data_IF_659257979707
#
_entry.id   IF_659257979707
#
_cell.length_a   1.000
_cell.length_b   1.000
_cell.length_c   1.000
_cell.angle_alpha   90.00
_cell.angle_beta   90.00
_cell.angle_gamma   90.00
#
_symmetry.space_group_name_H-M   'P 1'
#
loop_
_entity.id
_entity.type
_entity.pdbx_description
1 polymer ?
#
# COMPACT_ATOMS: atom_id res chain seq x y z
N UNK A 1 76.14 -23.89 -28.99
CA UNK A 1 74.69 -23.85 -30.08
C UNK A 1 73.93 -23.57 -29.48
N UNK A 2 73.91 -21.86 -29.32
CA UNK A 2 73.57 -20.93 -30.30
C UNK A 2 72.28 -20.72 -30.51
N UNK A 3 71.42 -19.65 -30.55
CA UNK A 3 72.00 -17.91 -30.11
C UNK A 3 70.86 -17.30 -30.66
N UNK A 4 70.72 -16.44 -29.71
CA UNK A 4 70.44 -14.66 -29.86
C UNK A 4 68.68 -14.42 -30.80
N UNK A 5 68.14 -12.97 -30.29
CA UNK A 5 68.60 -11.86 -29.79
C UNK A 5 66.72 -11.02 -29.78
N UNK A 6 66.42 -10.23 -29.22
CA UNK A 6 66.56 -8.68 -28.98
C UNK A 6 65.65 -8.22 -29.38
N UNK A 7 64.99 -7.33 -29.04
CA UNK A 7 64.17 -5.66 -29.19
C UNK A 7 63.21 -5.84 -28.40
N UNK A 8 62.96 -5.18 -27.25
CA UNK A 8 63.22 -3.53 -26.51
C UNK A 8 62.31 -2.31 -27.20
N UNK A 9 61.53 -1.69 -26.03
CA UNK A 9 61.43 -0.16 -26.29
C UNK A 9 60.26 0.46 -26.34
N UNK A 10 58.94 0.88 -25.32
CA UNK A 10 58.06 1.34 -25.40
C UNK A 10 57.67 1.96 -24.22
N UNK A 11 57.93 2.97 -23.89
CA UNK A 11 58.05 3.93 -22.42
C UNK A 11 56.44 4.71 -22.48
N UNK A 12 55.99 4.58 -21.37
CA UNK A 12 55.53 5.98 -20.77
C UNK A 12 54.78 5.76 -19.33
N UNK A 13 55.35 7.37 -19.12
CA UNK A 13 55.85 8.17 -17.76
C UNK A 13 54.85 8.62 -17.08
N UNK A 14 55.27 8.53 -15.37
CA UNK A 14 55.00 8.50 -14.42
C UNK A 14 54.33 9.83 -14.40
N UNK A 15 52.95 9.95 -13.53
CA UNK A 15 52.58 11.37 -13.36
C UNK A 15 51.88 11.72 -11.83
N UNK A 16 52.88 12.63 -11.16
CA UNK A 16 53.27 12.99 -10.16
C UNK A 16 52.11 13.13 -8.92
N UNK A 17 51.59 12.64 -7.71
CA UNK A 17 50.93 13.07 -6.82
C UNK A 17 51.66 14.19 -6.05
N UNK A 18 50.83 15.23 -6.04
CA UNK A 18 50.95 16.13 -4.98
C UNK A 18 49.61 17.67 -5.09
N UNK A 19 49.10 17.77 -3.48
CA UNK A 19 48.53 18.81 -2.87
C UNK A 19 47.97 19.95 -3.73
N UNK A 20 46.58 19.91 -3.25
CA UNK A 20 46.62 21.23 -2.96
C UNK A 20 45.03 21.57 -1.89
N UNK A 21 44.78 21.42 -0.36
CA UNK A 21 44.59 22.30 -0.04
C UNK A 21 43.91 23.26 -0.10
N UNK A 22 42.83 23.57 -0.65
CA UNK A 22 41.90 24.98 -0.53
C UNK A 22 40.84 25.39 0.28
N UNK A 23 41.49 26.04 1.29
CA UNK A 23 40.74 27.09 2.34
C UNK A 23 39.84 28.24 1.45
N UNK A 24 38.20 28.13 1.57
CA UNK A 24 37.83 29.71 1.79
C UNK A 24 36.70 29.73 2.11
N UNK A 25 35.81 30.90 2.61
CA UNK A 25 35.29 31.08 3.73
C UNK A 25 33.71 31.22 4.21
N UNK A 26 32.96 31.60 5.23
CA UNK A 26 31.59 32.46 4.99
C UNK A 26 31.74 32.24 6.35
N UNK A 27 32.30 32.66 7.25
CA UNK A 27 31.74 33.27 8.90
C UNK A 27 31.19 34.26 8.54
N UNK A 28 29.57 34.51 9.34
CA UNK A 28 29.19 35.84 9.22
C UNK A 28 28.86 35.88 10.77
N UNK A 29 29.42 36.02 12.01
CA UNK A 29 29.08 36.89 13.67
C UNK A 29 27.85 38.01 13.00
N UNK A 30 27.00 37.25 13.81
CA UNK A 30 26.27 38.21 14.97
C UNK A 30 25.91 37.69 16.10
N UNK A 31 26.65 38.42 17.07
CA UNK A 31 26.51 37.98 18.39
C UNK A 31 26.05 40.22 18.87
N UNK A 32 25.35 40.51 19.75
CA UNK A 32 25.32 41.31 20.33
C UNK A 32 23.84 41.46 21.16
N UNK A 33 23.35 40.66 22.13
CA UNK A 33 23.41 41.32 23.54
C UNK A 33 22.58 42.93 23.24
N UNK A 34 21.49 43.02 24.48
CA UNK A 34 21.16 43.40 25.77
C UNK A 34 19.91 43.64 26.01
N UNK A 35 19.87 42.78 27.16
CA UNK A 35 19.69 43.56 28.63
C UNK A 35 18.20 43.72 29.27
N UNK A 36 18.05 43.11 30.42
CA UNK A 36 16.96 43.89 31.48
C UNK A 36 15.75 44.23 31.41
N UNK A 37 14.89 43.75 32.29
CA UNK A 37 13.86 44.84 32.74
C UNK A 37 12.63 43.75 33.39
N UNK A 38 13.09 42.42 34.34
CA UNK A 38 11.96 43.14 35.79
C UNK A 38 10.69 43.83 35.93
N UNK A 39 10.21 43.49 36.99
CA UNK A 39 8.83 43.72 37.45
C UNK A 39 7.69 42.80 37.09
N UNK A 40 6.70 42.27 38.18
CA UNK A 40 5.57 42.41 39.12
C UNK A 40 4.90 42.47 38.50
N UNK A 41 3.74 41.59 38.49
CA UNK A 41 3.16 40.84 39.91
C UNK A 41 1.77 41.21 39.97
N UNK A 42 0.84 40.08 40.46
CA UNK A 42 0.04 40.31 41.82
C UNK A 42 -0.97 39.02 41.10
N UNK A 43 -1.40 38.53 42.12
CA UNK A 43 -2.38 37.46 42.82
C UNK A 43 -3.45 37.87 42.64
N UNK A 44 -5.03 37.27 42.43
CA UNK A 44 -5.94 37.54 43.50
C UNK A 44 -6.53 35.95 43.05
N UNK A 45 -6.59 35.12 44.39
CA UNK A 45 -7.55 34.52 45.08
C UNK A 45 -9.00 34.63 45.13
N UNK A 46 -9.56 33.37 46.07
CA UNK A 46 -10.63 33.38 46.36
C UNK A 46 -11.52 32.02 45.77
N UNK A 47 -12.32 31.35 45.56
CA UNK A 47 -12.42 30.71 46.93
C UNK A 47 -14.39 30.02 47.39
N UNK A 48 -14.36 29.28 47.54
CA UNK A 48 -15.59 28.40 48.28
C UNK A 48 -16.63 27.54 47.20
N UNK A 49 -17.01 26.62 47.88
CA UNK A 49 -17.13 25.74 49.26
C UNK A 49 -18.05 24.77 49.37
N UNK A 50 -18.20 23.57 49.32
CA UNK A 50 -19.11 22.59 50.26
C UNK A 50 -20.50 22.61 49.91
N UNK A 51 -20.85 21.09 50.27
CA UNK A 51 -21.83 20.64 50.72
C UNK A 51 -22.73 19.25 50.64
N UNK A 52 -22.35 18.10 51.20
CA UNK A 52 -22.44 16.49 50.91
C UNK A 52 -23.73 16.49 51.16
N UNK A 53 -24.32 15.19 50.56
CA UNK A 53 -25.80 14.65 51.00
C UNK A 53 -25.92 13.51 49.80
N UNK A 54 -26.00 12.47 50.98
CA UNK A 54 -26.01 11.08 50.82
C UNK A 54 -27.38 10.49 50.04
N UNK A 55 -27.38 10.23 49.11
CA UNK A 55 -28.91 8.68 48.94
C UNK A 55 -28.47 7.47 47.83
N UNK A 56 -28.66 6.44 48.19
CA UNK A 56 -28.91 4.82 47.98
C UNK A 56 -29.40 4.76 46.23
N UNK A 57 -28.54 4.04 45.62
CA UNK A 57 -29.31 2.53 45.14
C UNK A 57 -30.38 2.94 43.90
N UNK A 58 -30.07 2.39 43.02
CA UNK A 58 -31.06 1.80 41.86
C UNK A 58 -30.77 3.08 40.78
N UNK A 59 -30.23 2.31 39.45
CA UNK A 59 -31.20 1.49 38.32
C UNK A 59 -30.34 1.52 36.79
N UNK A 60 -30.29 0.53 36.45
CA UNK A 60 -29.61 0.10 35.14
C UNK A 60 -29.91 1.36 34.03
N UNK A 61 -28.73 1.91 33.41
CA UNK A 61 -28.88 2.68 32.10
C UNK A 61 -27.92 2.30 31.31
N UNK A 62 -28.43 1.36 30.05
CA UNK A 62 -27.92 0.46 29.33
C UNK A 62 -28.08 1.62 28.02
N UNK A 63 -26.96 2.17 27.61
CA UNK A 63 -26.83 3.38 26.71
C UNK A 63 -27.27 2.39 25.17
N UNK A 64 -28.38 2.33 24.91
CA UNK A 64 -28.49 1.75 23.71
C UNK A 64 -29.27 3.09 23.03
N UNK A 65 -28.19 3.09 22.19
CA UNK A 65 -28.11 4.41 20.88
C UNK A 65 -28.62 3.32 19.84
N UNK A 66 -30.16 3.06 19.62
CA UNK A 66 -30.57 3.13 18.37
C UNK A 66 -30.60 3.60 17.24
N UNK A 67 -29.61 4.17 16.29
CA UNK A 67 -29.28 4.99 15.58
C UNK A 67 -30.21 3.70 14.24
N UNK A 68 -31.76 4.12 13.76
CA UNK A 68 -32.71 4.09 13.30
C UNK A 68 -31.96 4.41 11.93
N UNK A 69 -31.39 3.38 11.16
CA UNK A 69 -31.53 3.87 9.62
C UNK A 69 -32.56 3.72 8.94
N UNK A 70 -33.22 4.54 8.80
CA UNK A 70 -34.02 4.53 7.90
C UNK A 70 -33.86 4.13 6.66
N UNK A 71 -34.40 2.95 5.91
CA UNK A 71 -33.90 2.66 5.18
C UNK A 71 -34.84 2.63 3.80
N UNK A 72 -33.99 3.68 3.54
CA UNK A 72 -35.36 4.15 1.91
C UNK A 72 -34.79 3.25 0.81
N UNK A 73 -35.15 2.57 0.87
CA UNK A 73 -35.67 1.71 -0.18
C UNK A 73 -36.05 1.95 -1.77
N UNK A 74 -34.82 2.50 -2.17
CA UNK A 74 -35.28 3.07 -3.67
C UNK A 74 -33.84 1.90 -4.18
N UNK A 75 -34.91 1.61 -5.19
CA UNK A 75 -34.67 0.72 -6.09
C UNK A 75 -33.95 1.55 -7.36
N UNK A 76 -32.82 2.38 -7.21
CA UNK A 76 -32.28 2.99 -8.20
C UNK A 76 -30.76 2.18 -8.45
N UNK A 77 -30.36 1.75 -10.00
CA UNK A 77 -29.13 1.15 -9.83
C UNK A 77 -27.73 1.77 -8.96
N UNK A 78 -27.74 0.65 -8.17
CA UNK A 78 -26.52 1.05 -7.15
C UNK A 78 -25.35 1.62 -7.75
N UNK A 79 -25.10 2.85 -6.91
CA UNK A 79 -23.85 4.06 -7.34
C UNK A 79 -22.51 3.40 -7.66
N UNK A 80 -22.44 2.65 -8.65
CA UNK A 80 -21.36 1.82 -9.06
C UNK A 80 -19.74 2.87 -9.77
N UNK A 81 -20.08 3.98 -9.62
CA UNK A 81 -19.09 4.84 -10.48
C UNK A 81 -19.11 6.00 -9.14
N UNK A 82 -18.89 6.02 -7.93
CA UNK A 82 -18.54 6.52 -6.44
C UNK A 82 -17.47 6.68 -6.18
N UNK A 83 -16.55 7.36 -6.73
CA UNK A 83 -15.00 7.50 -6.39
C UNK A 83 -14.60 7.57 -5.25
N UNK A 84 -15.19 8.02 -4.28
CA UNK A 84 -15.24 8.41 -2.92
C UNK A 84 -14.17 7.12 -2.02
N UNK A 85 -13.75 7.75 -1.13
CA UNK A 85 -12.76 6.78 -0.06
C UNK A 85 -14.38 6.29 0.82
N UNK A 86 -14.69 4.86 0.89
CA UNK A 86 -15.52 4.18 1.77
C UNK A 86 -15.25 5.15 3.04
N UNK A 87 -16.12 5.81 4.20
CA UNK A 87 -16.37 6.65 4.91
C UNK A 87 -15.76 5.75 6.13
N UNK A 88 -14.92 6.75 6.74
CA UNK A 88 -13.94 6.03 7.87
C UNK A 88 -14.43 5.61 8.77
N UNK A 89 -14.76 4.14 8.88
CA UNK A 89 -15.07 3.21 10.46
C UNK A 89 -13.40 2.71 10.22
N UNK A 90 -13.14 3.06 12.18
CA UNK A 90 -11.83 2.46 12.56
C UNK A 90 -11.87 1.18 12.03
N UNK A 91 -10.67 0.70 11.56
CA UNK A 91 -10.90 -0.64 10.64
C UNK A 91 -10.66 -1.44 12.40
N UNK A 92 -11.74 -2.29 11.93
CA UNK A 92 -12.20 -3.14 13.28
C UNK A 92 -11.55 -4.18 13.26
N UNK A 93 -10.45 -4.55 13.92
CA UNK A 93 -9.07 -5.70 14.10
C UNK A 93 -9.74 -7.15 14.33
N UNK A 94 -11.25 -6.71 15.07
CA UNK A 94 -11.72 -7.96 15.10
C UNK A 94 -13.06 -8.09 14.53
N UNK A 95 -13.84 -9.30 14.36
CA UNK A 95 -14.53 -9.77 13.54
C UNK A 95 -15.54 -10.88 13.94
N UNK A 96 -17.21 -10.50 13.95
CA UNK A 96 -17.35 -12.11 14.36
C UNK A 96 -17.74 -12.70 12.83
N UNK A 97 -18.26 -14.44 13.35
CA UNK A 97 -17.80 -15.08 12.42
C UNK A 97 -19.40 -15.09 11.44
N UNK A 98 -20.28 -14.70 12.44
CA UNK A 98 -21.79 -14.86 10.94
C UNK A 98 -21.51 -13.37 10.14
N UNK A 99 -20.34 -12.23 10.21
CA UNK A 99 -20.38 -11.17 9.57
C UNK A 99 -19.15 -11.57 8.18
N UNK A 100 -18.72 -12.82 8.23
CA UNK A 100 -18.06 -13.19 7.34
C UNK A 100 -18.43 -14.28 6.38
N UNK A 101 -18.41 -14.88 5.25
CA UNK A 101 -18.78 -15.39 4.39
C UNK A 101 -17.77 -16.53 3.82
N UNK A 102 -18.44 -18.49 4.41
CA UNK A 102 -17.00 -19.39 3.95
C UNK A 102 -16.35 -19.13 4.99
N UNK A 103 -16.82 -19.30 5.82
CA UNK A 103 -16.07 -18.98 7.38
C UNK A 103 -16.09 -20.77 7.44
N UNK A 104 -14.21 -21.05 7.08
CA UNK A 104 -14.69 -22.32 7.92
C UNK A 104 -12.86 -23.03 8.53
N UNK A 105 -12.45 -23.70 9.44
CA UNK A 105 -11.68 -24.26 9.87
C UNK A 105 -10.35 -25.02 8.96
N UNK A 106 -9.28 -25.04 9.63
CA UNK A 106 -8.18 -25.88 9.40
C UNK A 106 -8.41 -26.92 9.65
N UNK A 107 -7.62 -27.98 8.77
CA UNK A 107 -7.42 -29.43 10.01
C UNK A 107 -6.19 -29.62 9.83
N UNK A 108 -5.58 -29.54 11.06
CA UNK A 108 -4.37 -29.58 11.63
C UNK A 108 -3.72 -30.61 11.81
N UNK A 109 -3.94 -31.63 11.53
CA UNK A 109 -3.39 -32.60 10.98
C UNK A 109 -2.96 -32.50 9.51
N UNK A 110 -2.96 -31.74 8.64
CA UNK A 110 -3.12 -31.78 6.83
C UNK A 110 -1.67 -30.70 7.14
N UNK A 111 -1.67 -29.63 7.86
CA UNK A 111 -0.84 -28.54 8.24
C UNK A 111 0.63 -29.45 8.23
N UNK A 112 1.60 -29.09 7.53
CA UNK A 112 2.72 -29.65 7.88
C UNK A 112 3.59 -28.59 8.44
N UNK A 113 4.40 -29.31 9.84
CA UNK A 113 5.29 -28.16 10.45
C UNK A 113 6.63 -28.74 9.69
N UNK A 114 7.64 -27.27 9.40
CA UNK A 114 8.51 -27.30 8.90
C UNK A 114 9.49 -26.53 9.23
N UNK A 115 10.89 -26.98 8.39
CA UNK A 115 11.87 -25.80 9.16
C UNK A 115 12.27 -24.60 8.28
N UNK A 116 12.32 -23.56 8.72
CA UNK A 116 12.62 -22.52 7.85
C UNK A 116 14.02 -22.13 7.34
N UNK A 117 15.15 -22.78 7.82
CA UNK A 117 16.18 -23.68 7.01
C UNK A 117 16.34 -24.19 5.70
N UNK A 118 16.61 -22.98 5.30
CA UNK A 118 16.46 -23.76 3.68
C UNK A 118 15.30 -23.09 2.96
N UNK A 119 14.58 -22.87 3.20
CA UNK A 119 13.56 -22.22 2.68
C UNK A 119 13.33 -20.70 2.24
N UNK A 120 14.38 -19.63 3.45
CA UNK A 120 14.68 -18.90 2.82
C UNK A 120 16.02 -18.36 1.44
N UNK A 121 15.82 -17.70 0.49
CA UNK A 121 16.53 -17.77 -0.54
C UNK A 121 17.98 -17.05 -0.47
N UNK A 122 19.11 -17.54 -1.45
CA UNK A 122 19.95 -16.89 -1.55
C UNK A 122 20.12 -15.13 -1.49
N UNK A 123 18.95 -14.74 -2.05
CA UNK A 123 18.35 -13.14 -2.28
C UNK A 123 17.49 -12.97 -1.10
N UNK A 124 16.73 -13.75 -0.11
CA UNK A 124 15.56 -13.81 0.24
C UNK A 124 15.88 -13.12 1.99
N UNK A 125 14.89 -12.45 2.07
CA UNK A 125 15.27 -11.21 3.03
C UNK A 125 14.90 -11.61 4.72
N UNK A 126 15.01 -11.52 5.64
CA UNK A 126 14.59 -11.56 7.04
C UNK A 126 14.00 -10.37 7.42
N UNK A 127 12.53 -9.94 7.82
CA UNK A 127 12.09 -8.68 8.15
C UNK A 127 11.47 -9.07 9.23
N UNK A 128 11.50 -8.15 10.14
CA UNK A 128 10.77 -8.07 11.45
C UNK A 128 10.32 -6.40 11.97
N UNK A 129 9.08 -6.32 11.07
CA UNK A 129 8.21 -5.17 11.46
C UNK A 129 8.12 -4.58 12.95
N UNK A 130 8.30 -5.58 13.85
CA UNK A 130 8.48 -5.38 15.33
C UNK A 130 6.55 -4.69 15.20
N UNK A 131 6.66 -4.08 16.58
CA UNK A 131 5.51 -3.37 17.33
C UNK A 131 4.76 -2.28 16.15
N UNK A 132 3.65 -1.10 16.25
CA UNK A 132 2.87 -0.77 15.54
C UNK A 132 2.76 -0.61 14.38
N UNK A 133 2.20 0.25 13.29
CA UNK A 133 1.80 0.36 12.61
C UNK A 133 2.48 0.48 11.25
N UNK A 134 3.28 -0.81 11.00
CA UNK A 134 4.51 -0.77 9.77
C UNK A 134 4.06 -0.98 8.22
N UNK A 135 4.70 -0.27 7.30
CA UNK A 135 4.52 -0.93 6.28
C UNK A 135 6.14 -1.58 5.61
N UNK A 136 5.78 -3.14 5.36
CA UNK A 136 6.65 -4.07 4.88
C UNK A 136 6.40 -3.80 3.25
N UNK A 137 7.98 -3.50 2.23
CA UNK A 137 7.91 -4.31 1.14
C UNK A 137 9.39 -4.86 1.34
N UNK A 138 9.14 -5.89 0.69
CA UNK A 138 10.33 -7.00 0.27
C UNK A 138 10.88 -7.27 -0.24
N UNK A 139 10.74 -7.74 -1.48
CA UNK A 139 11.22 -7.69 -3.28
C UNK A 139 11.46 -8.83 -3.62
N UNK A 140 12.45 -9.35 -4.46
CA UNK A 140 13.29 -10.63 -5.05
C UNK A 140 13.58 -11.30 -3.99
N UNK A 141 12.89 -13.02 -3.82
CA UNK A 141 13.39 -13.69 -2.75
C UNK A 141 13.01 -15.00 -2.54
N UNK A 142 13.15 -15.77 -1.59
CA UNK A 142 11.84 -16.71 -0.44
C UNK A 142 12.43 -15.56 0.58
N UNK A 143 11.71 -14.55 0.73
CA UNK A 143 11.63 -13.44 2.04
C UNK A 143 10.44 -14.64 3.15
N UNK A 144 11.06 -13.79 4.39
CA UNK A 144 10.83 -14.32 5.65
C UNK A 144 10.26 -12.85 6.90
N UNK A 145 8.69 -12.79 6.54
CA UNK A 145 8.61 -11.77 7.54
C UNK A 145 7.95 -12.40 8.36
N UNK A 146 8.26 -11.75 9.67
CA UNK A 146 7.45 -11.89 11.10
C UNK A 146 6.70 -10.66 11.23
N UNK A 147 5.34 -10.83 10.08
CA UNK A 147 4.02 -10.82 10.91
C UNK A 147 3.30 -10.71 12.15
N UNK A 148 4.49 -10.32 13.52
CA UNK A 148 4.50 -10.45 14.78
C UNK A 148 4.42 -9.44 15.47
N UNK A 149 4.30 -9.06 16.65
CA UNK A 149 5.00 -7.83 17.26
C UNK A 149 3.40 -6.95 18.54
N UNK A 150 2.10 -7.47 17.99
CA UNK A 150 1.00 -6.49 17.88
C UNK A 150 0.90 -5.68 17.04
N UNK A 151 -0.11 -4.89 16.86
CA UNK A 151 -0.18 -3.48 15.83
C UNK A 151 -0.76 -4.08 14.78
N UNK A 152 -0.73 -3.45 13.53
CA UNK A 152 -1.23 -3.51 12.36
C UNK A 152 -0.30 -3.54 11.05
N UNK A 153 0.13 -4.27 10.24
CA UNK A 153 1.05 -4.27 8.82
C UNK A 153 0.39 -4.58 7.88
N UNK A 154 0.80 -3.44 6.76
CA UNK A 154 0.85 -3.64 5.46
C UNK A 154 1.94 -3.97 4.72
N UNK A 155 1.92 -5.33 4.12
CA UNK A 155 2.84 -5.93 4.03
C UNK A 155 3.00 -6.18 1.78
N UNK A 156 3.96 -5.74 1.40
CA UNK A 156 3.88 -6.57 -0.12
C UNK A 156 5.36 -7.35 0.08
N UNK A 157 5.34 -8.44 -0.57
CA UNK A 157 6.17 -9.56 -0.30
C UNK A 157 7.17 -9.78 -1.59
N UNK A 158 6.38 -9.25 -2.57
CA UNK A 158 7.35 -8.96 -3.86
C UNK A 158 7.41 -10.27 -4.63
N UNK A 159 8.30 -10.87 -5.61
CA UNK A 159 8.11 -12.15 -6.30
C UNK A 159 8.85 -13.24 -5.41
N UNK A 160 8.22 -14.11 -5.31
CA UNK A 160 9.05 -15.44 -4.48
C UNK A 160 8.21 -16.38 -3.68
N UNK A 161 9.09 -17.45 -2.92
CA UNK A 161 8.03 -18.13 -1.93
C UNK A 161 8.10 -17.55 -0.76
N UNK A 162 7.48 -16.78 -0.51
CA UNK A 162 7.26 -16.16 0.55
C UNK A 162 6.56 -16.35 1.81
N UNK A 163 6.98 -15.88 3.37
CA UNK A 163 7.02 -16.76 4.51
C UNK A 163 6.38 -15.65 5.44
N UNK A 164 5.06 -15.62 5.49
CA UNK A 164 4.32 -14.25 6.78
C UNK A 164 4.71 -15.22 7.55
N UNK A 165 4.91 -14.92 8.94
CA UNK A 165 4.67 -15.56 10.16
C UNK A 165 3.89 -14.65 11.05
N UNK A 166 2.79 -15.61 11.15
CA UNK A 166 1.34 -14.57 11.66
C UNK A 166 1.53 -14.86 13.42
N UNK A 167 1.52 -13.23 14.03
CA UNK A 167 1.45 -13.60 15.53
C UNK A 167 0.15 -13.36 16.18
N UNK A 168 0.00 -13.84 17.06
CA UNK A 168 -1.64 -13.04 17.86
C UNK A 168 -1.47 -11.88 18.00
N UNK A 169 -2.83 -11.12 18.00
CA UNK A 169 -2.79 -9.95 18.70
C UNK A 169 -2.19 -9.07 17.17
N UNK A 170 -1.63 -9.54 16.03
CA UNK A 170 -1.19 -8.72 15.20
C UNK A 170 -2.06 -9.13 14.03
N UNK A 171 -2.15 -7.59 12.96
CA UNK A 171 -2.98 -7.98 12.08
C UNK A 171 -2.09 -7.42 10.72
N UNK A 172 -2.04 -8.13 9.81
CA UNK A 172 -1.14 -8.07 8.19
C UNK A 172 -2.27 -7.90 7.07
N UNK A 173 -1.87 -6.89 6.87
CA UNK A 173 -2.87 -6.34 5.18
C UNK A 173 -1.76 -6.42 4.42
N UNK A 174 -1.85 -7.55 3.31
CA UNK A 174 -0.73 -8.12 2.53
C UNK A 174 -1.71 -8.51 1.32
N UNK A 175 -1.10 -7.57 0.42
CA UNK A 175 -1.48 -6.69 -1.15
C UNK A 175 -1.40 -7.67 -2.07
N UNK A 176 -0.46 -8.50 -2.28
CA UNK A 176 0.53 -9.35 -3.53
C UNK A 176 0.42 -11.29 -2.78
N UNK A 177 -0.29 -11.67 -1.79
CA UNK A 177 -0.29 -12.61 -1.30
C UNK A 177 -0.51 -13.61 -2.90
N UNK A 178 0.07 -14.65 -3.27
CA UNK A 178 -0.01 -15.56 -4.17
C UNK A 178 -0.38 -17.08 -3.50
N UNK A 179 -1.39 -17.81 -3.51
CA UNK A 179 -1.84 -19.28 -3.22
C UNK A 179 -0.83 -20.13 -3.81
N UNK A 180 -0.45 -19.69 -4.72
CA UNK A 180 0.26 -20.73 -5.54
C UNK A 180 1.71 -21.07 -4.49
N UNK A 181 2.23 -19.97 -4.50
CA UNK A 181 3.60 -19.73 -3.91
C UNK A 181 4.04 -19.43 -2.54
N UNK A 182 3.26 -18.70 -1.85
CA UNK A 182 3.59 -18.05 -0.23
C UNK A 182 2.74 -18.88 0.76
N UNK A 183 3.06 -18.44 1.58
CA UNK A 183 2.93 -19.27 3.13
C UNK A 183 2.79 -18.59 4.30
N UNK A 184 1.52 -18.95 5.04
CA UNK A 184 1.29 -18.31 6.23
C UNK A 184 1.63 -19.31 7.12
N UNK A 185 2.61 -18.66 8.17
CA UNK A 185 3.87 -19.72 9.03
C UNK A 185 2.93 -19.53 10.27
N UNK A 186 2.34 -20.11 11.34
CA UNK A 186 2.03 -20.35 12.58
C UNK A 186 3.23 -20.59 13.49
N UNK A 187 3.87 -20.12 14.80
CA UNK A 187 4.36 -20.18 16.08
C UNK A 187 3.86 -20.27 17.13
N UNK A 188 4.63 -20.66 18.28
CA UNK A 188 4.63 -20.94 19.40
C UNK A 188 3.43 -21.14 19.87
N UNK A 189 2.14 -20.09 20.46
CA UNK A 189 1.12 -20.12 20.95
C UNK A 189 -0.02 -20.28 19.97
N UNK A 190 -0.09 -19.86 18.85
CA UNK A 190 -0.45 -19.80 17.93
C UNK A 190 -1.11 -21.24 17.14
N UNK A 191 -2.34 -21.77 17.61
CA UNK A 191 -2.68 -23.21 17.09
C UNK A 191 -3.34 -23.18 15.78
N UNK A 192 -3.15 -24.23 14.63
CA UNK A 192 -3.72 -24.04 13.52
C UNK A 192 -5.45 -24.47 13.60
N UNK A 193 -6.09 -25.14 14.93
CA UNK A 193 -7.09 -25.49 15.17
C UNK A 193 -7.87 -24.04 15.37
N UNK A 194 -7.63 -22.94 16.14
CA UNK A 194 -8.06 -21.63 16.35
C UNK A 194 -7.94 -20.81 14.70
N UNK A 195 -7.60 -21.07 14.01
CA UNK A 195 -7.43 -20.23 12.47
C UNK A 195 -8.96 -20.70 11.69
N UNK A 196 -9.45 -19.89 11.29
CA UNK A 196 -10.52 -20.09 10.37
C UNK A 196 -9.65 -19.18 9.33
N UNK A 197 -10.54 -19.66 7.97
CA UNK A 197 -10.68 -19.02 6.90
C UNK A 197 -11.51 -18.53 5.89
N UNK A 198 -11.94 -16.93 5.97
CA UNK A 198 -13.02 -16.89 5.37
C UNK A 198 -13.08 -16.00 4.20
N UNK A 199 -14.06 -15.36 3.88
CA UNK A 199 -14.06 -13.99 2.81
C UNK A 199 -14.83 -13.05 3.73
N UNK A 200 -14.10 -12.14 3.40
CA UNK A 200 -15.17 -10.23 4.20
C UNK A 200 -16.76 -10.47 3.41
N UNK A 201 -17.21 -9.60 3.82
CA UNK A 201 -18.60 -9.06 3.21
C UNK A 201 -18.62 -7.90 2.77
N UNK A 202 -17.86 -6.72 3.50
CA UNK A 202 -17.71 -6.09 3.35
C UNK A 202 -18.02 -4.93 2.11
N UNK A 203 -18.93 -4.24 1.24
CA UNK A 203 -18.96 -4.22 0.11
C UNK A 203 -17.99 -2.85 -0.23
N UNK A 204 -17.02 -2.69 0.73
CA UNK A 204 -15.99 -1.37 1.00
C UNK A 204 -15.34 -1.58 -0.09
N UNK A 205 -15.16 -0.05 -0.85
CA UNK A 205 -14.58 -0.12 -1.66
C UNK A 205 -13.15 -0.18 -1.90
N UNK A 206 -12.23 -0.38 -3.23
CA UNK A 206 -10.74 -0.86 -3.19
C UNK A 206 -10.01 0.77 -2.35
N UNK A 207 -8.47 0.39 -1.86
CA UNK A 207 -8.02 1.36 -1.63
C UNK A 207 -7.15 1.00 -0.56
N UNK A 208 -5.92 1.71 0.06
CA UNK A 208 -5.07 1.25 1.13
C UNK A 208 -5.78 1.78 2.47
N UNK A 209 -7.00 2.33 2.43
CA UNK A 209 -7.74 2.81 3.90
C UNK A 209 -9.26 1.26 3.85
N UNK A 210 -8.98 0.87 2.60
CA UNK A 210 -10.17 -0.65 2.63
C UNK A 210 -10.63 -1.43 4.17
N UNK A 211 -11.44 -1.20 4.64
CA UNK A 211 -11.92 -2.36 5.56
C UNK A 211 -11.84 -3.59 5.46
N UNK A 212 -10.97 -4.21 6.83
CA UNK A 212 -10.09 -5.26 6.41
C UNK A 212 -10.76 -6.38 5.88
N UNK A 213 -12.16 -6.78 6.50
CA UNK A 213 -13.61 -7.49 5.87
C UNK A 213 -14.32 -7.20 4.88
N UNK A 214 -13.57 -6.23 3.85
CA UNK A 214 -13.87 -6.31 2.15
C UNK A 214 -14.37 -7.72 1.65
N UNK A 215 -14.97 -7.49 0.92
CA UNK A 215 -15.56 -9.09 0.24
C UNK A 215 -14.61 -9.35 -1.22
N UNK A 216 -12.96 -8.13 -1.44
CA UNK A 216 -12.44 -8.60 -1.86
C UNK A 216 -11.32 -9.13 -1.23
N UNK A 217 -11.26 -9.32 0.04
CA UNK A 217 -10.27 -9.93 0.70
C UNK A 217 -10.44 -10.96 1.96
N UNK A 218 -9.60 -12.44 1.85
CA UNK A 218 -9.95 -13.29 2.73
C UNK A 218 -9.34 -13.10 3.27
N UNK A 219 -10.06 -13.54 4.94
CA UNK A 219 -9.04 -13.51 6.05
C UNK A 219 -8.86 -14.34 7.02
N UNK A 220 -8.02 -14.42 7.66
CA UNK A 220 -7.42 -15.69 8.67
C UNK A 220 -7.62 -14.72 9.79
N UNK A 221 -8.34 -15.65 10.49
CA UNK A 221 -9.25 -15.44 11.91
C UNK A 221 -8.61 -16.09 12.70
N UNK A 222 -8.60 -15.83 14.26
CA UNK A 222 -8.12 -16.47 15.31
C UNK A 222 -9.47 -16.70 15.83
N UNK A 223 -10.37 -17.76 15.97
CA UNK A 223 -11.42 -17.81 15.67
C UNK A 223 -12.22 -17.95 17.58
N UNK A 224 -10.93 -17.90 18.35
CA UNK A 224 -11.22 -17.78 20.08
C UNK A 224 -11.78 -16.64 20.65
N UNK A 225 -11.05 -15.35 19.69
CA UNK A 225 -11.25 -14.15 19.92
C UNK A 225 -12.03 -13.04 18.73
N UNK A 226 -11.84 -13.65 17.66
CA UNK A 226 -12.57 -12.82 16.31
C UNK A 226 -11.18 -12.10 15.94
N UNK A 227 -10.39 -12.13 16.00
CA UNK A 227 -9.02 -11.04 15.86
C UNK A 227 -8.79 -11.66 14.55
N UNK A 228 -8.32 -10.83 13.50
CA UNK A 228 -7.89 -10.79 12.25
C UNK A 228 -6.22 -10.59 11.98
N UNK A 229 -5.88 -12.32 11.96
CA UNK A 229 -4.64 -12.31 11.86
C UNK A 229 -4.21 -11.97 10.70
N UNK A 230 -4.58 -11.93 9.41
CA UNK A 230 -4.14 -11.53 8.27
C UNK A 230 -5.45 -10.90 7.39
N UNK A 231 -5.28 -10.03 6.71
CA UNK A 231 -6.38 -9.64 5.44
C UNK A 231 -5.87 -9.49 4.43
N UNK A 232 -6.08 -11.05 3.35
CA UNK A 232 -5.14 -11.15 1.60
C UNK A 232 -5.89 -10.22 0.75
N UNK A 233 -5.55 -9.04 0.42
CA UNK A 233 -5.90 -8.48 -0.60
C UNK A 233 -6.34 -8.72 -1.64
N UNK A 234 -7.28 -8.84 -2.43
CA UNK A 234 -7.60 -9.41 -3.37
C UNK A 234 -7.40 -10.86 -4.19
N UNK A 235 -7.68 -11.76 -3.47
CA UNK A 235 -7.46 -13.16 -2.55
C UNK A 235 -8.79 -13.55 -2.56
N UNK A 236 -9.19 -15.08 -2.95
CA UNK A 236 -10.42 -15.70 -3.18
C UNK A 236 -10.20 -16.69 -1.94
N UNK A 237 -11.15 -16.47 -0.96
CA UNK A 237 -11.17 -17.06 -0.08
C UNK A 237 -11.16 -19.06 0.07
N UNK A 238 -11.86 -19.53 -1.03
CA UNK A 238 -11.71 -20.90 -1.84
C UNK A 238 -10.35 -21.54 -2.20
N UNK A 239 -9.52 -20.45 -2.88
CA UNK A 239 -8.01 -20.60 -3.39
C UNK A 239 -7.31 -21.03 -2.13
N UNK A 240 -7.24 -20.93 -0.83
CA UNK A 240 -6.85 -21.03 0.16
C UNK A 240 -7.57 -22.63 0.94
N UNK A 241 -5.74 -23.47 1.06
CA UNK A 241 -6.36 -24.51 2.09
C UNK A 241 -4.92 -24.76 3.22
N UNK A 242 -5.14 -25.93 3.55
CA UNK A 242 -3.78 -26.20 4.18
C UNK A 242 -2.81 -26.36 3.73
N UNK A 243 -2.24 -26.36 2.66
CA UNK A 243 -1.19 -26.38 1.93
C UNK A 243 -0.61 -25.37 1.85
N UNK A 244 -1.53 -23.87 2.13
CA UNK A 244 -1.22 -22.78 2.41
C UNK A 244 -0.23 -22.20 3.56
N UNK A 245 -0.81 -23.15 5.01
CA UNK A 245 0.19 -23.37 5.67
C UNK A 245 0.89 -24.02 6.15
N UNK A 246 1.57 -23.55 7.52
CA UNK A 246 2.71 -24.34 7.77
C UNK A 246 3.16 -24.29 8.90
N UNK A 247 3.19 -25.00 10.17
CA UNK A 247 3.56 -25.20 11.65
C UNK A 247 5.58 -25.05 11.37
N UNK A 248 5.99 -23.82 12.30
CA UNK A 248 7.18 -23.60 12.55
C UNK A 248 7.52 -24.13 14.39
N UNK A 249 8.55 -24.21 14.52
CA UNK A 249 9.17 -24.29 15.69
C UNK A 249 10.25 -23.04 15.98
N UNK A 250 9.40 -22.53 17.24
CA UNK A 250 9.89 -20.95 17.76
C UNK A 250 11.36 -21.23 17.35
N UNK A 251 12.35 -22.17 17.98
CA UNK A 251 13.83 -22.24 17.42
C UNK A 251 13.96 -21.72 16.68
N UNK A 252 13.33 -22.64 15.19
CA UNK A 252 13.17 -21.84 13.99
C UNK A 252 13.92 -20.36 13.88
N UNK A 253 12.93 -19.88 14.11
CA UNK A 253 13.61 -17.80 14.04
C UNK A 253 14.61 -17.42 14.44
N UNK A 254 15.56 -18.13 15.89
CA UNK A 254 16.63 -17.71 15.99
C UNK A 254 17.65 -18.24 15.37
N UNK A 255 17.70 -19.25 14.54
CA UNK A 255 18.52 -19.47 13.69
C UNK A 255 18.44 -19.00 12.78
N UNK A 256 17.47 -18.51 11.80
CA UNK A 256 17.19 -17.50 11.01
C UNK A 256 18.20 -16.53 11.29
N UNK A 257 17.50 -15.60 12.21
CA UNK A 257 18.18 -14.58 12.93
C UNK A 257 20.29 -14.37 13.05
N UNK A 258 20.67 -15.29 13.07
CA UNK A 258 21.75 -15.80 13.31
C UNK A 258 22.74 -16.08 11.68
N UNK A 259 21.92 -15.95 10.90
CA UNK A 259 22.59 -16.12 9.44
C UNK A 259 23.35 -15.22 9.09
N UNK A 260 24.53 -15.32 8.23
CA UNK A 260 25.03 -14.10 7.80
C UNK A 260 23.82 -13.13 6.58
N UNK A 261 24.18 -11.93 6.69
CA UNK A 261 22.78 -11.00 6.16
C UNK A 261 23.92 -10.35 5.26
N UNK A 262 23.69 -9.38 4.18
CA UNK A 262 24.64 -8.48 3.53
C UNK A 262 24.21 -7.31 4.29
N UNK A 263 23.35 -6.42 4.54
CA UNK A 263 22.89 -5.33 5.36
C UNK A 263 22.16 -5.93 6.70
N UNK A 264 21.92 -5.55 7.49
CA UNK A 264 21.76 -5.59 8.98
C UNK A 264 20.90 -4.52 9.65
N UNK A 265 20.23 -3.76 9.08
CA UNK A 265 19.30 -2.68 9.86
C UNK A 265 18.22 -2.68 11.07
N UNK A 266 18.50 -1.70 12.14
CA UNK A 266 17.57 -2.12 13.66
C UNK A 266 16.88 -0.87 13.53
N UNK A 267 15.70 -0.31 13.63
CA UNK A 267 15.44 0.87 13.93
C UNK A 267 14.74 1.16 15.72
N UNK A 268 15.10 1.95 16.30
CA UNK A 268 14.19 1.98 17.58
C UNK A 268 13.28 2.51 17.86
N UNK A 269 12.91 2.79 19.02
CA UNK A 269 11.52 2.39 19.40
C UNK A 269 10.38 4.00 19.09
N UNK A 270 10.88 4.49 17.90
CA UNK A 270 10.23 5.39 17.45
C UNK A 270 10.07 5.40 15.97
N UNK A 271 9.12 5.16 14.78
CA UNK A 271 8.47 5.32 13.63
C UNK A 271 9.89 5.76 12.87
N UNK A 272 10.89 4.82 12.07
CA UNK A 272 11.77 4.85 11.15
C UNK A 272 12.00 4.09 9.51
N UNK A 273 11.90 4.58 9.29
CA UNK A 273 12.15 3.84 7.31
C UNK A 273 14.10 3.23 7.45
N UNK A 274 13.72 1.82 7.10
CA UNK A 274 15.12 1.16 6.68
C UNK A 274 14.91 0.82 5.50
N UNK A 275 15.95 1.58 5.11
CA UNK A 275 16.28 1.09 3.59
C UNK A 275 17.20 -0.07 3.20
N UNK A 276 16.88 -0.97 3.01
CA UNK A 276 17.52 -2.37 2.66
C UNK A 276 18.72 -2.05 1.26
N UNK A 277 18.99 -3.00 0.86
CA UNK A 277 19.95 -3.41 -0.71
C UNK A 277 18.72 -4.20 -1.35
N UNK A 278 19.93 -4.47 -2.87
CA UNK A 278 19.27 -5.94 -3.48
C UNK A 278 19.85 -7.07 -3.07
N UNK A 279 20.96 -7.18 -2.00
CA UNK A 279 21.41 -8.01 -0.94
C UNK A 279 20.65 -8.82 -0.61
N UNK A 280 21.03 -9.80 0.73
CA UNK A 280 20.45 -10.69 1.53
C UNK A 280 20.23 -10.08 2.46
N UNK A 281 19.38 -9.10 3.15
CA UNK A 281 19.17 -8.15 4.47
C UNK A 281 18.32 -8.70 5.51
N UNK A 282 18.66 -8.15 6.62
CA UNK A 282 18.16 -8.44 7.93
C UNK A 282 17.48 -6.97 8.40
N UNK A 283 15.95 -6.86 8.42
CA UNK A 283 15.75 -5.32 9.17
C UNK A 283 14.52 -5.66 10.34
N UNK A 284 14.94 -5.25 11.30
CA UNK A 284 14.75 -5.39 12.56
C UNK A 284 13.39 -3.88 13.01
N UNK A 285 12.45 -3.45 13.00
CA UNK A 285 11.40 -2.48 13.17
C UNK A 285 11.65 -2.35 15.17
N UNK A 286 11.26 -1.33 15.48
CA UNK A 286 10.97 -1.29 16.90
C UNK A 286 9.35 -0.89 17.26
N UNK A 287 9.03 -0.10 18.19
CA UNK A 287 7.74 -0.09 18.65
C UNK A 287 6.91 0.70 17.74
N UNK A 288 7.81 1.81 16.78
CA UNK A 288 6.65 3.12 16.27
C UNK A 288 6.57 2.44 15.09
N UNK A 289 5.87 3.23 14.14
CA UNK A 289 5.35 2.68 12.76
C UNK A 289 6.30 3.09 12.14
N UNK A 290 6.89 1.64 11.45
CA UNK A 290 8.33 1.44 10.84
C UNK A 290 7.89 1.03 9.56
N UNK A 291 9.19 1.61 8.74
CA UNK A 291 8.57 1.88 6.87
C UNK A 291 10.08 0.63 6.34
N UNK A 292 9.75 -0.47 6.36
CA UNK A 292 11.03 -1.94 5.99
C UNK A 292 11.07 -1.65 4.83
N UNK A 293 12.18 -0.99 3.66
CA UNK A 293 12.07 -1.16 2.37
C UNK A 293 13.02 -1.17 1.69
N UNK A 294 13.39 -2.62 0.83
CA UNK A 294 14.36 -2.75 -0.01
C UNK A 294 15.09 -1.72 -0.58
N UNK A 295 14.91 -0.33 -0.92
CA UNK A 295 15.19 0.41 -1.41
C UNK A 295 14.84 0.47 -3.23
N UNK A 296 15.07 1.27 -3.39
CA UNK A 296 14.52 2.15 -5.05
C UNK A 296 15.41 1.15 -6.13
N UNK A 297 16.36 1.12 -6.21
CA UNK A 297 17.45 -0.12 -6.69
C UNK A 297 16.33 -1.15 -7.37
N UNK A 298 16.12 -1.32 -6.07
CA UNK A 298 15.32 -3.32 -6.18
C UNK A 298 14.21 -3.40 -7.37
N UNK A 299 13.69 -2.79 -8.11
CA UNK A 299 12.81 -2.78 -9.09
C UNK A 299 13.17 -1.33 -10.24
N UNK A 300 12.25 -1.88 -11.27
CA UNK A 300 12.51 -0.67 -12.26
C UNK A 300 10.44 -0.76 -12.87
N UNK A 301 10.15 -0.24 -13.93
CA UNK A 301 8.78 0.02 -14.58
C UNK A 301 9.53 -0.08 -15.78
N UNK A 302 8.76 -1.12 -16.89
CA UNK A 302 8.81 -0.80 -18.48
C UNK A 302 7.75 0.56 -18.37
N UNK A 303 7.68 0.66 -19.70
CA UNK A 303 6.25 1.15 -19.98
C UNK A 303 5.17 1.07 -20.13
N UNK A 304 4.03 1.13 -19.27
CA UNK A 304 2.53 1.11 -19.13
C UNK A 304 1.78 1.29 -20.55
N UNK A 305 1.00 0.67 -20.76
CA UNK A 305 0.38 0.91 -22.14
C UNK A 305 -1.37 0.61 -21.66
N UNK A 306 -2.52 1.37 -21.99
CA UNK A 306 -3.68 0.98 -22.25
C UNK A 306 -4.53 1.30 -23.53
N UNK A 307 -5.34 0.58 -23.94
CA UNK A 307 -6.42 0.48 -25.01
C UNK A 307 -7.70 0.26 -24.26
N UNK A 308 -8.75 1.14 -24.91
CA UNK A 308 -10.12 0.99 -24.75
C UNK A 308 -10.99 -0.33 -24.65
N UNK A 309 -10.47 -1.09 -25.95
CA UNK A 309 -11.14 -2.53 -26.10
C UNK A 309 -10.54 -3.74 -25.24
N UNK A 310 -9.52 -3.55 -24.46
CA UNK A 310 -8.93 -4.26 -23.50
C UNK A 310 -9.00 -3.97 -21.73
N UNK A 311 -10.13 -2.87 -21.44
CA UNK A 311 -10.21 -2.03 -20.53
C UNK A 311 -11.26 -3.13 -19.98
N UNK A 312 -11.24 -3.06 -18.42
CA UNK A 312 -12.37 -4.13 -17.65
C UNK A 312 -12.28 -2.96 -16.28
N UNK A 313 -13.35 -3.36 -15.80
CA UNK A 313 -14.88 -3.70 -15.91
C UNK A 313 -15.36 -3.33 -17.17
N UNK A 314 -14.88 -1.97 -18.19
CA UNK A 314 -16.34 -1.83 -19.15
C UNK A 314 -15.19 -1.71 -20.43
N UNK A 315 -15.26 -2.76 -20.98
CA UNK A 315 -14.61 -3.28 -22.32
C UNK A 315 -15.61 -1.99 -23.52
N UNK A 316 -14.89 -0.97 -23.65
CA UNK A 316 -15.18 0.10 -24.93
C UNK A 316 -14.58 -0.57 -26.17
N UNK A 317 -15.48 0.37 -27.46
CA UNK A 317 -15.21 0.30 -28.68
C UNK A 317 -14.04 1.01 -29.14
N UNK A 318 -13.49 2.33 -27.94
CA UNK A 318 -12.98 3.49 -28.47
C UNK A 318 -11.47 3.04 -28.99
N UNK A 319 -11.11 3.33 -30.07
CA UNK A 319 -9.88 3.13 -30.42
C UNK A 319 -8.46 3.48 -29.54
N UNK A 320 -9.13 4.75 -28.43
CA UNK A 320 -8.07 5.51 -27.69
C UNK A 320 -7.04 4.55 -27.28
N UNK A 321 -5.52 4.80 -27.35
CA UNK A 321 -4.48 4.17 -26.96
C UNK A 321 -3.84 5.34 -25.88
N UNK A 322 -3.11 4.53 -24.39
CA UNK A 322 -2.04 5.64 -24.05
C UNK A 322 -0.96 4.58 -24.05
N UNK A 323 0.31 5.55 -23.44
CA UNK A 323 1.20 5.12 -23.34
C UNK A 323 2.25 5.97 -22.05
N UNK A 324 2.80 5.13 -20.74
CA UNK A 324 3.01 5.88 -19.70
C UNK A 324 4.76 5.02 -19.22
N UNK A 325 5.73 6.44 -19.19
CA UNK A 325 6.76 6.13 -18.07
C UNK A 325 6.38 6.23 -16.87
N UNK A 326 7.24 5.40 -15.91
CA UNK A 326 6.68 5.23 -14.27
C UNK A 326 8.61 5.34 -13.75
N UNK A 327 8.87 6.33 -13.23
CA UNK A 327 10.00 6.33 -12.06
C UNK A 327 9.55 6.41 -10.73
N UNK A 328 10.04 5.55 -9.64
CA UNK A 328 9.49 5.89 -8.25
C UNK A 328 10.90 6.12 -7.53
N UNK A 329 11.08 6.91 -6.56
CA UNK A 329 12.15 7.42 -6.27
C UNK A 329 12.00 8.70 -5.01
N UNK A 330 12.74 8.07 -3.47
CA UNK A 330 12.60 8.44 -2.78
C UNK A 330 11.34 8.70 -2.32
N UNK A 331 10.26 7.96 -2.59
CA UNK A 331 9.09 7.48 -2.12
C UNK A 331 8.02 8.92 -3.04
N UNK A 332 8.84 9.32 -4.25
CA UNK A 332 8.09 10.17 -5.33
C UNK A 332 7.59 9.43 -6.25
N UNK A 333 6.53 9.31 -6.48
CA UNK A 333 5.94 8.08 -8.22
C UNK A 333 6.03 9.12 -9.13
N UNK A 334 6.69 9.29 -10.30
CA UNK A 334 6.76 10.39 -11.57
C UNK A 334 6.14 9.63 -12.53
N UNK A 335 4.99 10.49 -13.10
CA UNK A 335 4.70 9.40 -14.21
C UNK A 335 5.19 10.95 -15.49
N UNK A 336 4.75 10.34 -16.76
CA UNK A 336 5.44 11.08 -17.75
C UNK A 336 4.83 10.06 -19.03
N UNK A 337 3.52 10.70 -20.01
CA UNK A 337 2.75 10.15 -21.16
C UNK A 337 2.27 10.39 -22.23
N UNK A 338 1.74 9.84 -22.58
CA UNK A 338 0.54 10.51 -23.83
C UNK A 338 -0.15 9.56 -24.00
N UNK A 339 -1.16 10.20 -24.63
CA UNK A 339 -2.80 9.50 -25.06
C UNK A 339 -3.34 10.14 -26.64
N UNK A 340 -3.75 9.23 -27.52
CA UNK A 340 -4.21 9.42 -28.95
C UNK A 340 -4.97 8.52 -29.48
N UNK A 341 -5.89 9.15 -30.14
CA UNK A 341 -6.97 8.16 -30.82
C UNK A 341 -8.20 8.58 -29.75
N UNK A 342 -8.38 9.16 -28.69
CA UNK A 342 -9.69 9.05 -28.01
C UNK A 342 -10.79 9.81 -28.71
N UNK A 343 -12.13 9.22 -28.61
CA UNK A 343 -12.90 9.87 -29.58
C UNK A 343 -13.59 11.28 -28.95
N UNK A 344 -13.23 11.70 -27.07
CA UNK A 344 -13.67 13.11 -26.83
C UNK A 344 -12.61 13.23 -26.10
N UNK A 345 -12.99 14.78 -25.59
CA UNK A 345 -11.75 15.72 -24.46
C UNK A 345 -11.86 14.84 -23.18
N UNK A 346 -10.80 14.56 -22.44
CA UNK A 346 -10.51 14.24 -21.00
C UNK A 346 -11.47 15.13 -20.18
N UNK A 347 -12.51 14.54 -19.37
CA UNK A 347 -13.08 15.20 -18.42
C UNK A 347 -12.53 16.16 -17.31
N UNK A 348 -13.12 17.18 -16.96
CA UNK A 348 -12.72 17.91 -16.18
C UNK A 348 -10.87 18.34 -16.60
N UNK A 349 -10.67 18.37 -17.72
CA UNK A 349 -9.17 18.61 -18.39
C UNK A 349 -9.48 20.23 -19.18
N UNK A 350 -9.43 20.87 -18.84
CA UNK A 350 -9.32 22.32 -19.77
C UNK A 350 -10.54 22.89 -19.77
N UNK A 351 -11.30 22.80 -18.27
CA UNK A 351 -12.65 23.23 -17.89
C UNK A 351 -14.00 22.69 -18.26
N UNK A 352 -13.50 21.23 -18.90
CA UNK A 352 -14.54 20.23 -19.66
C UNK A 352 -15.29 19.61 -18.59
N UNK A 353 -16.97 19.71 -18.16
CA UNK A 353 -17.59 19.39 -16.86
C UNK A 353 -18.66 18.81 -17.58
N UNK A 354 -19.12 18.73 -18.74
CA UNK A 354 -20.21 17.48 -19.19
C UNK A 354 -19.98 16.32 -19.83
N UNK A 355 -20.29 15.36 -19.76
CA UNK A 355 -20.66 14.24 -20.68
C UNK A 355 -21.50 14.76 -22.16
N UNK A 356 -20.76 14.04 -23.19
CA UNK A 356 -21.26 14.40 -24.45
C UNK A 356 -22.57 13.62 -24.66
N UNK A 357 -23.47 14.47 -25.44
CA UNK A 357 -24.69 13.73 -25.34
C UNK A 357 -24.84 12.50 -25.73
N UNK A 358 -24.23 12.12 -26.65
CA UNK A 358 -24.25 11.25 -27.45
C UNK A 358 -22.86 10.29 -26.76
N UNK A 359 -22.26 10.14 -25.85
CA UNK A 359 -21.04 9.06 -24.79
C UNK A 359 -21.99 7.80 -24.87
N UNK A 360 -20.98 6.83 -24.91
CA UNK A 360 -21.49 5.34 -24.96
C UNK A 360 -20.74 5.25 -23.37
N UNK A 361 -22.10 4.65 -22.83
CA UNK A 361 -22.25 3.89 -21.25
C UNK A 361 -22.98 3.05 -20.89
N UNK A 362 -21.85 1.53 -21.28
CA UNK A 362 -22.24 0.22 -21.52
C UNK A 362 -23.02 -0.01 -20.52
N UNK A 363 -22.93 0.53 -19.49
CA UNK A 363 -23.78 0.16 -18.08
C UNK A 363 -25.09 0.34 -17.88
N UNK A 364 -25.66 1.72 -18.65
CA UNK A 364 -26.72 1.98 -18.99
C UNK A 364 -26.60 3.03 -17.50
N UNK A 365 -25.86 3.26 -16.77
CA UNK A 365 -25.15 4.61 -15.84
C UNK A 365 -26.38 5.97 -16.38
N UNK A 366 -27.01 7.02 -15.50
CA UNK A 366 -27.21 8.17 -15.84
C UNK A 366 -25.98 9.40 -15.52
N UNK A 367 -25.18 9.65 -17.02
CA UNK A 367 -24.48 10.26 -16.69
C UNK A 367 -24.09 11.54 -16.10
N UNK A 368 -25.63 12.24 -15.81
CA UNK A 368 -25.66 13.25 -14.54
C UNK A 368 -25.09 12.11 -13.22
N UNK A 369 -25.28 11.46 -13.10
CA UNK A 369 -24.81 10.72 -11.56
C UNK A 369 -23.40 10.23 -12.12
N UNK A 370 -22.55 10.08 -13.05
CA UNK A 370 -21.26 10.10 -12.93
C UNK A 370 -20.55 11.35 -13.09
N UNK A 371 -20.98 12.35 -13.30
CA UNK A 371 -20.42 13.70 -12.82
C UNK A 371 -20.58 13.48 -11.75
N UNK A 372 -21.68 14.04 -11.01
CA UNK A 372 -21.72 13.82 -10.00
C UNK A 372 -20.61 12.62 -8.81
N UNK A 373 -20.67 11.21 -9.27
CA UNK A 373 -19.83 10.89 -8.76
C UNK A 373 -18.18 11.38 -8.63
N UNK A 374 -17.63 11.96 -9.85
CA UNK A 374 -16.79 12.27 -9.75
C UNK A 374 -16.50 14.05 -9.10
N UNK A 375 -17.60 14.38 -8.87
CA UNK A 375 -17.60 15.28 -7.59
C UNK A 375 -17.32 15.21 -6.53
N UNK A 376 -17.65 13.84 -6.46
CA UNK A 376 -17.97 13.67 -4.44
C UNK A 376 -16.61 13.74 -4.39
N UNK A 377 -15.43 13.66 -5.28
CA UNK A 377 -14.00 13.82 -5.06
C UNK A 377 -13.30 15.04 -6.10
N UNK A 378 -13.48 16.55 -5.31
CA UNK A 378 -13.12 17.31 -5.68
C UNK A 378 -11.83 17.70 -5.96
N UNK A 379 -11.08 17.21 -4.95
CA UNK A 379 -9.76 16.88 -4.66
C UNK A 379 -8.87 15.95 -4.20
N UNK A 380 -7.62 15.96 -4.53
CA UNK A 380 -7.13 14.44 -4.14
C UNK A 380 -6.41 14.42 -2.78
N UNK A 381 -5.37 13.37 -2.45
CA UNK A 381 -4.87 13.58 -0.36
C UNK A 381 -4.01 14.90 -0.95
N UNK A 382 -3.62 15.29 -1.52
CA UNK A 382 -2.56 16.35 -1.40
C UNK A 382 -3.56 17.87 -2.10
N UNK A 383 -5.06 18.08 -2.57
CA UNK A 383 -5.61 18.98 -2.60
C UNK A 383 -5.59 19.31 -4.28
N UNK A 384 -4.96 18.47 -4.98
CA UNK A 384 -4.71 18.88 -6.34
C UNK A 384 -6.46 18.18 -7.16
N UNK A 385 -6.71 19.43 -8.42
CA UNK A 385 -7.90 19.49 -8.39
C UNK A 385 -8.47 17.98 -9.52
N UNK A 386 -9.52 17.51 -9.67
CA UNK A 386 -10.18 16.54 -10.61
C UNK A 386 -9.58 16.83 -11.90
N UNK A 387 -9.28 15.66 -12.64
CA UNK A 387 -9.09 16.00 -13.79
C UNK A 387 -9.06 14.77 -14.79
N UNK A 388 -9.22 14.43 -15.86
CA UNK A 388 -9.94 13.51 -16.58
C UNK A 388 -9.42 12.42 -16.29
N UNK A 389 -7.92 12.00 -15.95
CA UNK A 389 -6.85 10.69 -15.69
C UNK A 389 -6.65 10.98 -14.23
N UNK A 390 -7.30 9.96 -13.26
CA UNK A 390 -6.77 9.77 -12.00
C UNK A 390 -6.09 7.96 -12.06
N UNK A 391 -5.31 8.27 -10.98
CA UNK A 391 -5.05 7.08 -10.22
C UNK A 391 -5.81 6.32 -8.86
N UNK A 392 -6.26 5.08 -9.83
CA UNK A 392 -6.69 4.33 -8.69
C UNK A 392 -6.10 3.33 -8.36
N UNK A 393 -6.57 2.40 -6.86
CA UNK A 393 -6.25 1.74 -6.45
C UNK A 393 -7.41 0.56 -6.82
N UNK A 394 -6.82 -0.49 -7.18
CA UNK A 394 -7.91 -1.78 -7.88
C UNK A 394 -6.72 -2.77 -8.59
N UNK A 395 -7.22 -4.02 -7.96
CA UNK A 395 -6.53 -5.04 -8.82
C UNK A 395 -7.02 -5.19 -10.51
N UNK A 396 -6.60 -5.78 -11.48
CA UNK A 396 -7.09 -5.76 -12.90
C UNK A 396 -8.29 -6.73 -12.48
N UNK A 397 -9.68 -7.07 -13.40
CA UNK A 397 -11.03 -7.62 -13.28
C UNK A 397 -11.55 -7.41 -11.75
N UNK A 398 -11.67 -6.43 -11.08
CA UNK A 398 -12.00 -5.55 -10.47
C UNK A 398 -12.64 -4.39 -10.70
N UNK A 399 -14.04 -4.35 -10.75
CA UNK A 399 -14.60 -3.15 -10.87
C UNK A 399 -14.79 -1.90 -9.61
N UNK A 400 -14.17 -2.11 -8.27
CA UNK A 400 -14.08 -1.34 -7.45
C UNK A 400 -12.79 -0.94 -7.01
N UNK A 401 -12.81 0.59 -7.57
CA UNK A 401 -11.85 1.11 -7.45
C UNK A 401 -12.16 2.57 -7.14
N UNK A 402 -10.81 2.91 -5.70
CA UNK A 402 -10.65 4.32 -5.45
C UNK A 402 -9.90 5.43 -5.83
N UNK A 403 -10.35 6.00 -5.96
CA UNK A 403 -9.14 7.63 -6.66
C UNK A 403 -8.03 7.99 -5.58
N UNK A 404 -6.79 7.74 -5.70
CA UNK A 404 -5.90 8.10 -4.77
C UNK A 404 -5.24 9.01 -5.24
N UNK A 405 -4.81 9.80 -6.41
CA UNK A 405 -4.49 10.84 -6.88
C UNK A 405 -4.79 11.16 -8.29
N UNK A 406 -4.43 12.40 -8.59
CA UNK A 406 -4.96 12.92 -10.32
C UNK A 406 -3.70 13.80 -11.25
N UNK A 407 -3.83 13.03 -12.06
CA UNK A 407 -3.09 13.39 -13.17
C UNK A 407 -3.17 14.70 -13.66
N UNK A 408 -2.14 15.26 -14.01
CA UNK A 408 -2.00 16.43 -15.25
C UNK A 408 -2.44 16.08 -16.49
N UNK A 409 -3.30 16.97 -16.72
CA UNK A 409 -3.97 16.24 -18.07
C UNK A 409 -3.27 17.28 -19.01
N UNK A 410 -2.64 17.37 -20.26
CA UNK A 410 -2.33 18.59 -21.21
C UNK A 410 -2.54 18.55 -22.54
N UNK A 411 -4.07 18.80 -22.80
CA UNK A 411 -4.39 18.64 -24.66
C UNK A 411 -3.83 19.04 -25.37
N UNK A 412 -3.25 18.48 -26.44
CA UNK A 412 -2.58 18.83 -27.88
C UNK A 412 -3.91 19.51 -28.60
N UNK A 413 -4.76 17.95 -29.25
CA UNK A 413 -5.96 18.63 -29.49
C UNK A 413 -6.99 17.51 -28.51
N UNK A 414 -8.68 17.42 -29.42
CA UNK A 414 -9.50 16.66 -28.77
C UNK A 414 -9.34 15.39 -28.37
N UNK A 415 -8.63 14.74 -29.43
CA UNK A 415 -8.14 12.99 -29.33
C UNK A 415 -6.62 12.91 -28.69
N UNK A 416 -6.36 13.66 -28.67
CA UNK A 416 -4.39 13.43 -27.93
C UNK A 416 -3.62 14.60 -27.10
N UNK A 417 -2.91 14.03 -26.20
CA UNK A 417 -2.41 15.09 -25.29
C UNK A 417 -1.29 14.34 -24.75
N UNK A 418 -0.72 14.89 -23.16
CA UNK A 418 0.20 14.56 -22.32
C UNK A 418 -0.52 14.46 -21.27
N UNK A 419 0.52 13.83 -20.72
CA UNK A 419 -0.40 13.40 -18.99
C UNK A 419 1.02 12.93 -18.00
N UNK A 420 1.13 13.69 -16.79
CA UNK A 420 1.97 13.87 -16.13
C UNK A 420 1.94 14.08 -14.46
N UNK A 421 2.78 13.27 -13.57
CA UNK A 421 2.14 13.19 -12.62
C UNK A 421 3.48 13.41 -11.99
N UNK A 422 3.36 13.75 -10.75
CA UNK A 422 4.97 14.03 -9.36
C UNK A 422 3.47 13.67 -7.68
N UNK A 423 3.91 12.59 -7.77
CA UNK A 423 3.13 12.35 -5.89
C UNK A 423 4.30 11.88 -5.11
N UNK A 424 3.42 12.87 -4.06
CA UNK A 424 4.40 11.76 -2.71
C UNK A 424 4.02 11.08 -2.28
N UNK A 425 4.55 8.99 -2.74
CA UNK A 425 3.67 8.46 -2.18
C UNK A 425 3.72 8.01 -0.32
N UNK A 426 2.73 7.85 -0.13
CA UNK A 426 2.88 7.13 1.64
C UNK A 426 3.34 5.77 1.63
N UNK A 427 4.05 5.35 2.50
CA UNK A 427 4.65 4.00 2.48
C UNK A 427 3.42 3.13 1.69
N UNK A 428 2.43 2.99 2.32
CA UNK A 428 1.25 1.56 1.99
C UNK A 428 0.44 2.14 0.41
N UNK A 429 0.83 3.16 -0.10
CA UNK A 429 0.49 3.71 -1.46
C UNK A 429 1.61 2.96 -2.25
N UNK A 430 3.35 3.15 -2.11
CA UNK A 430 4.21 2.55 -2.18
C UNK A 430 4.63 1.29 -2.41
N UNK A 431 3.66 0.53 -1.00
CA UNK A 431 3.56 -1.14 -0.97
C UNK A 431 2.60 -1.51 -2.27
N UNK A 432 0.92 -1.01 -2.38
CA UNK A 432 0.64 -0.80 -3.25
C UNK A 432 0.72 -0.98 -4.73
N UNK A 433 1.69 0.31 -4.91
CA UNK A 433 2.22 0.06 -6.35
C UNK A 433 2.85 -0.88 -6.88
N UNK A 434 3.70 -0.93 -6.19
CA UNK A 434 4.72 -2.59 -6.10
C UNK A 434 4.07 -4.01 -5.91
N UNK A 435 2.61 -3.51 -5.19
CA UNK A 435 2.08 -5.24 -5.59
C UNK A 435 1.49 -5.46 -6.65
N UNK A 436 1.08 -4.05 -7.62
CA UNK A 436 0.48 -3.97 -8.70
C UNK A 436 -1.38 -3.85 -8.16
N UNK A 437 -1.37 -3.33 -7.45
CA UNK A 437 -2.72 -2.87 -7.04
C UNK A 437 -3.42 -1.26 -7.75
N UNK A 438 -2.27 -0.48 -8.43
CA UNK A 438 -2.61 0.76 -8.59
C UNK A 438 -2.69 0.97 -9.99
N UNK A 439 -3.60 1.61 -10.83
CA UNK A 439 -3.30 1.92 -12.12
C UNK A 439 -3.94 3.21 -12.57
N UNK A 440 -3.65 4.02 -14.10
CA UNK A 440 -4.26 4.84 -14.43
C UNK A 440 -5.60 4.32 -14.76
N UNK A 441 -6.45 5.72 -14.82
CA UNK A 441 -7.55 5.50 -15.55
C UNK A 441 -8.50 6.84 -16.33
N UNK A 442 -8.15 7.21 -17.70
CA UNK A 442 -8.65 8.12 -18.01
C UNK A 442 -10.07 8.07 -18.94
N UNK A 443 -11.29 8.86 -18.36
CA UNK A 443 -12.11 9.22 -18.60
C UNK A 443 -12.58 10.58 -19.59
N UNK A 444 -13.12 9.92 -20.43
CA UNK A 444 -13.54 11.43 -21.91
C UNK A 444 -15.19 11.48 -21.99
N UNK A 445 -15.34 12.63 -22.34
CA UNK A 445 -16.85 12.70 -22.77
C UNK A 445 -17.59 11.77 -23.34
N UNK A 446 -16.94 10.82 -24.14
CA UNK A 446 -17.29 9.88 -24.81
C UNK A 446 -17.81 9.07 -24.22
N UNK A 447 -16.38 8.85 -23.21
CA UNK A 447 -16.53 7.12 -22.53
C UNK A 447 -16.15 7.73 -21.16
N UNK A 448 -17.08 8.21 -20.35
CA UNK A 448 -16.93 8.78 -19.41
C UNK A 448 -17.37 7.72 -17.76
N UNK A 449 -17.72 6.30 -18.27
CA UNK A 449 -17.29 5.67 -17.24
C UNK A 449 -15.72 4.66 -17.21
N UNK A 450 -14.63 5.10 -18.53
CA UNK A 450 -13.16 4.67 -18.84
C UNK A 450 -12.95 4.37 -20.21
N UNK A 451 -12.36 5.59 -20.63
CA UNK A 451 -12.34 4.96 -22.29
C UNK A 451 -11.25 4.60 -22.11
N UNK A 452 -9.78 4.17 -20.74
CA UNK A 452 -8.41 3.98 -21.24
C UNK A 452 -8.14 3.61 -19.35
N UNK A 453 -7.75 2.33 -19.58
CA UNK A 453 -7.43 1.83 -18.44
C UNK A 453 -5.41 0.94 -18.84
N UNK A 454 -4.85 1.90 -17.34
CA UNK A 454 -3.35 1.87 -17.85
C UNK A 454 -2.77 1.35 -16.56
N UNK A 455 -2.92 -0.14 -16.71
CA UNK A 455 -2.50 -1.49 -15.80
C UNK A 455 -0.61 -0.59 -15.29
N UNK A 456 -0.40 -0.80 -14.09
CA UNK A 456 1.14 -0.35 -13.47
C UNK A 456 1.63 -1.44 -13.68
N UNK A 457 1.32 -2.75 -14.07
CA UNK A 457 1.64 -4.38 -13.72
C UNK A 457 3.69 -4.21 -14.57
N UNK A 458 3.71 -3.04 -14.78
CA UNK A 458 5.36 -3.05 -15.35
C UNK A 458 6.90 -3.10 -14.30
N UNK A 459 6.25 -2.66 -13.26
CA UNK A 459 7.38 -3.39 -12.44
C UNK A 459 7.81 -4.24 -12.68
N UNK A 460 9.06 -4.65 -12.59
CA UNK A 460 9.94 -5.95 -12.46
C UNK A 460 11.23 -5.20 -11.28
N UNK A 461 11.10 -6.75 -10.18
CA UNK A 461 12.35 -6.62 -9.10
C UNK A 461 13.16 -7.08 -9.66
N UNK A 462 14.38 -6.43 -9.26
CA UNK A 462 15.85 -7.27 -9.90
C UNK A 462 16.57 -7.29 -9.51
#
# INVERSE_FOLDING_TARGET
MALFHHGENGDLSAVDASSLSGKNPYLGDIMHQSKDTLLQGTDLDSSLGYGFGSAKSNAEQTNTNVRQSTSSSSSSSADLHNHAKPESTEQSLHISLDAVEGARSLKSKKVPQRSLAGMMGKRGDFLDPGAGKNTVISGVGNDIILGRGGGNNTITTGPGKDIIVLGKETTNRIFDFDPAKDRLAVSGDLKISDLMIAQGKNPGKGGVDQPLDSENNTLIIDKNNGHILAALTFVKAETLNEKNFMRIKPEALDGLAKKNFFNQLKANDSGQQLTGTRGRDKMIGGKGDDFLYLGDDSFRFDPATGSGPGEFPFPNNSPGTSEMNLDLKGGVLRVSGTYKDFEGLPLFSDGVQDVAPDAVIPNGADPKALIEGFLQVPNDAEGNPISGFHLHFSRENFADATVERYFTVQTADAQSGQVSAEFELSPELQAALLAKNLYGNLHSTKHPVGENRIEFKTVRFI
#
